data_IF_509961151533
#
_entry.id   IF_509961151533
#
_cell.length_a   1.000
_cell.length_b   1.000
_cell.length_c   1.000
_cell.angle_alpha   90.00
_cell.angle_beta   90.00
_cell.angle_gamma   90.00
#
_symmetry.space_group_name_H-M   'P 1'
#
loop_
_entity.id
_entity.type
_entity.pdbx_description
1 polymer ?
#
# COMPACT_ATOMS: atom_id res chain seq x y z
N UNK A 1 18.87 -1.49 0.26
CA UNK A 1 18.84 -0.70 0.99
C UNK A 1 17.39 0.00 -0.05
N UNK A 2 16.77 0.93 1.44
CA UNK A 2 15.80 1.46 1.30
C UNK A 2 15.84 2.30 -0.15
N UNK A 3 15.55 1.94 -1.11
CA UNK A 3 15.16 2.80 -2.56
C UNK A 3 14.09 3.99 -2.11
N UNK A 4 13.53 4.19 -1.04
CA UNK A 4 11.92 4.22 -1.00
C UNK A 4 12.27 6.11 -1.11
N UNK A 5 13.49 6.52 -0.85
CA UNK A 5 14.15 7.77 -0.19
C UNK A 5 13.68 9.15 -0.71
N UNK A 6 13.78 8.97 -2.73
CA UNK A 6 13.01 9.95 -3.31
C UNK A 6 11.56 9.91 -3.07
N UNK A 7 10.70 9.06 -2.69
CA UNK A 7 9.44 9.14 -2.53
C UNK A 7 9.07 9.60 -1.43
N UNK A 8 9.71 9.42 -0.43
CA UNK A 8 9.37 8.97 1.10
C UNK A 8 8.08 10.24 1.51
N UNK A 9 8.13 11.41 0.91
CA UNK A 9 7.88 12.53 1.62
C UNK A 9 6.01 12.38 0.98
N UNK A 10 5.53 11.75 -0.33
CA UNK A 10 4.27 11.40 -1.08
C UNK A 10 3.98 9.63 -0.43
N UNK A 11 4.70 9.12 0.04
CA UNK A 11 4.45 7.72 0.49
C UNK A 11 3.51 8.30 2.03
N UNK A 12 4.91 9.04 2.64
CA UNK A 12 4.31 9.45 4.13
C UNK A 12 3.01 10.34 4.08
N UNK A 13 2.39 10.94 3.11
CA UNK A 13 1.58 11.88 2.54
C UNK A 13 0.09 11.04 2.26
N UNK A 14 0.63 10.08 2.29
CA UNK A 14 -0.13 8.50 1.23
C UNK A 14 -0.75 7.93 2.70
N UNK A 15 -0.31 7.57 3.92
CA UNK A 15 -0.18 7.01 4.73
C UNK A 15 -1.18 7.84 5.93
N UNK A 16 -0.42 9.14 5.73
CA UNK A 16 -1.38 10.05 6.50
C UNK A 16 -2.72 10.05 5.99
N UNK A 17 -3.01 10.10 4.76
CA UNK A 17 -4.63 10.22 4.02
C UNK A 17 -5.18 9.00 4.92
N UNK A 18 -4.45 7.69 4.59
CA UNK A 18 -5.25 6.49 5.06
C UNK A 18 -5.24 6.60 6.75
N UNK A 19 -5.12 7.19 7.21
CA UNK A 19 -4.81 7.33 8.77
C UNK A 19 -6.43 8.01 9.54
N UNK A 20 -6.27 9.51 8.38
CA UNK A 20 -7.40 10.00 8.80
C UNK A 20 -8.42 9.42 8.03
N UNK A 21 -8.86 8.33 7.20
CA UNK A 21 -10.09 7.26 6.72
C UNK A 21 -10.33 6.46 7.93
N UNK A 22 -9.13 5.61 8.32
CA UNK A 22 -9.42 4.99 9.69
C UNK A 22 -9.93 5.79 10.54
N UNK A 23 -9.51 7.26 11.03
CA UNK A 23 -10.25 7.36 12.21
C UNK A 23 -11.53 8.56 11.93
N UNK A 24 -11.53 8.14 10.99
CA UNK A 24 -12.76 8.78 10.11
C UNK A 24 -14.11 7.71 10.56
N UNK A 25 -13.71 6.29 10.32
CA UNK A 25 -14.27 5.21 10.15
C UNK A 25 -15.14 4.89 11.59
N UNK A 26 -13.83 5.12 12.75
CA UNK A 26 -14.15 4.94 13.81
C UNK A 26 -14.62 5.93 14.66
N UNK A 27 -15.40 7.10 14.05
CA UNK A 27 -16.10 8.38 14.58
C UNK A 27 -17.16 7.82 13.97
N UNK A 28 -17.53 7.37 12.87
CA UNK A 28 -18.75 6.99 12.21
C UNK A 28 -19.20 5.92 12.84
N UNK A 29 -19.06 4.66 13.31
CA UNK A 29 -19.48 3.98 13.97
C UNK A 29 -19.40 4.19 15.15
N UNK A 30 -18.97 4.90 16.43
CA UNK A 30 -19.44 5.75 17.49
C UNK A 30 -20.96 6.74 17.56
N UNK A 31 -20.37 7.25 16.10
CA UNK A 31 -21.73 7.76 15.80
C UNK A 31 -23.63 7.46 15.37
N UNK A 32 -23.36 6.27 15.29
CA UNK A 32 -24.57 5.29 14.50
C UNK A 32 -24.79 6.05 12.72
N UNK A 33 -23.59 6.10 12.26
CA UNK A 33 -24.30 6.82 10.87
C UNK A 33 -24.54 5.80 9.85
N UNK A 34 -25.34 5.99 8.77
CA UNK A 34 -25.66 4.98 7.89
C UNK A 34 -25.56 4.07 7.46
N UNK A 35 -25.59 2.81 7.15
CA UNK A 35 -24.50 1.95 6.34
C UNK A 35 -24.08 1.93 5.34
N UNK A 36 -25.12 2.56 4.44
CA UNK A 36 -24.01 2.72 3.20
C UNK A 36 -23.69 3.84 3.20
N UNK A 37 -23.17 4.64 4.10
CA UNK A 37 -22.14 5.52 4.29
C UNK A 37 -21.17 5.28 5.16
N UNK A 38 -21.12 4.17 5.33
CA UNK A 38 -20.11 3.58 6.66
C UNK A 38 -19.28 2.80 5.64
N UNK A 39 -19.98 1.48 4.27
CA UNK A 39 -19.70 1.32 3.46
C UNK A 39 -18.92 1.31 2.23
N UNK A 40 -19.28 3.09 2.01
CA UNK A 40 -18.87 4.24 1.31
C UNK A 40 -17.08 4.34 1.60
N UNK A 41 -17.09 4.70 2.97
CA UNK A 41 -15.90 4.60 3.47
C UNK A 41 -15.31 3.86 3.63
N UNK A 42 -15.31 2.72 3.61
CA UNK A 42 -14.60 1.64 4.33
C UNK A 42 -14.18 0.97 2.48
N UNK A 43 -15.35 1.25 1.70
CA UNK A 43 -14.39 0.88 -0.35
C UNK A 43 -13.59 1.78 -0.09
N UNK A 44 -13.69 3.49 0.29
CA UNK A 44 -12.99 4.40 0.36
C UNK A 44 -11.44 4.12 0.86
N UNK A 45 -11.15 3.41 1.58
CA UNK A 45 -9.85 3.23 2.47
C UNK A 45 -9.82 2.12 2.02
N UNK A 46 -10.08 0.86 1.58
CA UNK A 46 -9.63 -0.46 0.74
C UNK A 46 -8.97 0.34 -0.46
N UNK A 47 -9.58 1.54 -0.99
CA UNK A 47 -9.13 1.96 -2.32
C UNK A 47 -7.31 2.49 -2.42
N UNK A 48 -7.69 3.27 -0.89
CA UNK A 48 -6.22 3.88 -0.92
C UNK A 48 -5.47 2.92 -0.55
N UNK A 49 -5.99 1.91 0.40
CA UNK A 49 -4.72 1.25 0.91
C UNK A 49 -3.68 -0.02 -0.48
N UNK A 50 -5.03 -0.10 -1.48
CA UNK A 50 -4.18 -0.81 -2.66
C UNK A 50 -3.55 0.36 -3.43
N UNK A 51 -3.60 1.34 -3.56
CA UNK A 51 -2.97 2.39 -4.22
C UNK A 51 -1.67 2.23 -3.68
N UNK A 52 -1.86 2.50 -2.72
CA UNK A 52 -0.39 2.39 -1.56
C UNK A 52 0.64 0.70 -1.81
N UNK A 53 -0.30 0.20 -1.80
CA UNK A 53 0.58 -0.99 -2.13
C UNK A 53 1.31 -1.12 -3.38
N UNK A 54 0.49 -0.93 -4.79
CA UNK A 54 0.40 -1.09 -6.22
C UNK A 54 1.88 -0.08 -6.05
N UNK A 55 2.06 1.48 -5.80
CA UNK A 55 3.30 2.03 -5.50
C UNK A 55 4.32 1.48 -5.04
N UNK A 56 4.50 1.03 -4.14
CA UNK A 56 5.27 0.04 -3.02
C UNK A 56 5.82 -0.90 -3.95
N UNK A 57 4.98 -1.89 -4.50
CA UNK A 57 5.69 -2.84 -5.47
C UNK A 57 6.12 -2.75 -6.77
N UNK A 58 5.34 -1.68 -7.65
CA UNK A 58 6.02 -0.89 -8.94
C UNK A 58 7.73 -0.74 -8.55
N UNK A 59 7.65 0.50 -7.03
CA UNK A 59 9.36 0.74 -7.08
C UNK A 59 10.25 -0.34 -6.74
N UNK A 60 9.73 -1.09 -5.86
CA UNK A 60 10.22 -2.33 -5.51
C UNK A 60 10.86 -3.29 -6.71
N UNK A 61 10.17 -3.50 -7.64
CA UNK A 61 10.47 -4.01 -9.38
C UNK A 61 11.39 -3.06 -9.71
N UNK A 62 11.10 -1.91 -9.83
CA UNK A 62 12.41 -1.12 -11.08
C UNK A 62 13.27 -1.61 -10.44
N UNK A 63 13.63 -1.36 -8.97
CA UNK A 63 14.76 -1.57 -8.22
C UNK A 63 15.05 -2.88 -8.21
N UNK A 64 14.79 -3.24 -7.40
CA UNK A 64 15.35 -4.91 -7.51
C UNK A 64 15.48 -5.79 -8.27
N UNK A 65 14.66 -5.51 -9.36
CA UNK A 65 13.99 -6.78 -10.08
C UNK A 65 14.55 -5.92 -11.75
N UNK A 66 13.88 -5.14 -12.36
CA UNK A 66 14.79 -4.47 -13.54
C UNK A 66 15.98 -3.76 -13.72
N UNK A 67 16.46 -3.78 -12.38
CA UNK A 67 18.20 -2.90 -12.33
C UNK A 67 18.94 -3.42 -13.09
N UNK A 68 19.54 -3.74 -13.69
CA UNK A 68 21.03 -3.90 -14.14
C UNK A 68 22.04 -4.43 -13.30
N UNK A 69 21.91 -3.80 -12.28
CA UNK A 69 23.05 -4.24 -11.22
C UNK A 69 22.58 -4.81 -9.95
N UNK A 70 21.18 -5.37 -10.18
CA UNK A 70 20.49 -6.40 -9.22
C UNK A 70 20.78 -7.74 -9.46
N UNK A 71 21.36 -8.16 -10.79
CA UNK A 71 22.05 -9.76 -11.22
C UNK A 71 21.99 -10.92 -10.06
N UNK A 72 22.53 -10.39 -8.94
CA UNK A 72 23.00 -11.33 -8.02
C UNK A 72 21.57 -11.64 -6.40
N UNK A 73 20.91 -10.38 -6.56
CA UNK A 73 20.01 -10.41 -5.64
C UNK A 73 18.37 -10.76 -6.52
N UNK A 74 18.51 -10.63 -7.30
CA UNK A 74 16.86 -10.46 -8.66
C UNK A 74 15.84 -11.71 -8.08
N UNK A 75 16.35 -12.50 -8.02
CA UNK A 75 15.53 -13.85 -7.45
C UNK A 75 15.18 -14.07 -6.27
N UNK A 76 16.22 -13.88 -5.30
CA UNK A 76 15.49 -13.32 -4.31
C UNK A 76 14.39 -12.40 -4.06
N UNK A 77 14.43 -10.97 -4.70
CA UNK A 77 13.32 -10.45 -4.63
C UNK A 77 12.47 -10.53 -5.42
N UNK A 78 12.18 -11.47 -6.43
CA UNK A 78 11.10 -12.12 -7.32
C UNK A 78 10.42 -12.77 -6.47
N UNK A 79 10.82 -13.79 -5.22
CA UNK A 79 10.65 -14.90 -4.29
C UNK A 79 9.82 -14.04 -3.34
N UNK A 80 10.15 -12.72 -2.60
CA UNK A 80 9.90 -11.76 -2.01
C UNK A 80 8.54 -11.46 -2.13
N UNK A 81 8.62 -10.67 -3.50
CA UNK A 81 6.84 -10.36 -4.72
C UNK A 81 6.32 -11.76 -4.42
N UNK A 82 6.46 -12.69 -5.02
CA UNK A 82 5.88 -13.75 -4.98
C UNK A 82 4.97 -14.01 -3.67
N UNK A 83 6.07 -13.55 -2.55
CA UNK A 83 5.01 -14.24 -1.16
C UNK A 83 4.22 -13.25 -0.92
N UNK A 84 4.49 -11.67 -1.37
CA UNK A 84 3.32 -10.60 -1.20
C UNK A 84 2.09 -11.13 -2.06
N UNK A 85 2.59 -11.49 -3.28
CA UNK A 85 1.17 -11.48 -3.76
C UNK A 85 0.52 -13.05 -3.35
N UNK A 86 0.87 -13.69 -2.96
CA UNK A 86 0.41 -14.84 -2.82
C UNK A 86 -0.56 -14.41 -1.56
N UNK A 87 -0.13 -13.37 -0.53
CA UNK A 87 -1.07 -12.93 0.45
C UNK A 87 -2.35 -12.08 -0.02
N UNK A 88 -2.22 -11.48 -0.90
CA UNK A 88 -2.68 -10.44 -1.53
C UNK A 88 -3.97 -10.82 -2.02
N UNK A 89 -3.67 -11.91 -3.20
CA UNK A 89 -4.74 -12.39 -4.05
C UNK A 89 -5.34 -13.91 -3.35
N UNK A 90 -5.01 -13.85 -2.11
CA UNK A 90 -5.93 -14.66 -1.62
C UNK A 90 -7.78 -14.05 -1.17
#
# INVERSE_FOLDING_TARGET
MAHLNQEKSKLLARVRRIRGQVEGLEKALAQDVDCTALLTQVAAFRGAAQGLMVELLSEHLKHHVAAPEALGERELAVDDITAILKTYLK
#
